data_IF_987701668108
#
_entry.id   IF_987701668108
#
_cell.length_a   1.000
_cell.length_b   1.000
_cell.length_c   1.000
_cell.angle_alpha   90.00
_cell.angle_beta   90.00
_cell.angle_gamma   90.00
#
_symmetry.space_group_name_H-M   'P 1'
#
loop_
_entity.id
_entity.type
_entity.pdbx_description
1 polymer ?
#
# COMPACT_ATOMS: atom_id res chain seq x y z
N UNK A 1 -26.08 11.41 23.60
CA UNK A 1 -25.92 12.10 22.56
C UNK A 1 -24.43 12.64 22.82
N UNK A 2 -23.58 12.05 22.90
CA UNK A 2 -22.45 12.45 22.56
C UNK A 2 -21.92 14.11 21.28
N UNK A 3 -21.86 15.04 22.16
CA UNK A 3 -21.21 15.87 20.85
C UNK A 3 -19.82 15.95 20.47
N UNK A 4 -19.68 14.82 19.47
CA UNK A 4 -18.15 15.04 18.95
C UNK A 4 -17.73 16.82 18.80
N UNK A 5 -16.93 17.36 19.20
CA UNK A 5 -15.99 18.47 18.61
C UNK A 5 -16.23 18.45 16.47
N UNK A 6 -16.69 19.83 16.42
CA UNK A 6 -16.12 19.67 14.95
C UNK A 6 -14.88 19.70 14.33
N UNK A 7 -14.64 17.93 13.76
CA UNK A 7 -14.25 17.95 13.48
C UNK A 7 -12.70 18.93 12.76
N UNK A 8 -11.46 19.02 13.05
CA UNK A 8 -10.30 20.25 12.75
C UNK A 8 -10.18 19.70 11.47
N UNK A 9 -9.55 20.78 10.43
CA UNK A 9 -9.23 20.81 8.86
C UNK A 9 -7.65 20.00 9.49
N UNK A 10 -7.79 19.18 8.81
CA UNK A 10 -6.31 18.42 8.64
C UNK A 10 -5.14 18.42 8.29
N UNK A 11 -4.07 19.45 8.85
CA UNK A 11 -2.60 20.07 8.78
C UNK A 11 -1.49 18.82 8.44
N UNK A 12 -1.17 18.61 7.32
CA UNK A 12 0.21 17.77 6.91
C UNK A 12 1.36 18.51 7.77
N UNK A 13 1.79 17.61 8.87
CA UNK A 13 3.02 18.12 9.65
C UNK A 13 3.02 18.77 11.27
N UNK A 14 1.31 18.97 11.47
CA UNK A 14 0.72 19.26 12.65
C UNK A 14 0.74 17.91 13.15
N UNK A 15 0.39 18.36 14.53
CA UNK A 15 0.38 17.77 15.55
C UNK A 15 -0.23 16.44 15.48
N UNK A 16 -1.53 16.02 14.50
CA UNK A 16 -2.53 14.59 14.12
C UNK A 16 -1.27 13.67 13.72
N UNK A 17 -0.95 14.89 12.99
CA UNK A 17 0.07 13.96 11.63
C UNK A 17 1.40 13.66 12.01
N UNK A 18 2.26 14.13 13.39
CA UNK A 18 2.82 13.83 14.26
C UNK A 18 3.04 12.38 14.81
N UNK A 19 1.71 12.40 15.61
CA UNK A 19 1.38 11.11 16.33
C UNK A 19 1.31 10.10 15.33
N UNK A 20 0.35 10.30 14.35
CA UNK A 20 -0.05 9.21 13.21
C UNK A 20 1.63 8.32 12.97
N UNK A 21 2.60 9.24 12.51
CA UNK A 21 3.61 8.77 12.11
C UNK A 21 4.92 8.05 13.39
N UNK A 22 4.19 8.64 14.82
CA UNK A 22 4.92 8.06 15.89
C UNK A 22 4.04 6.73 15.84
N UNK A 23 3.02 6.38 16.06
CA UNK A 23 2.14 5.14 16.02
C UNK A 23 2.57 4.48 14.91
N UNK A 24 2.65 4.65 13.44
CA UNK A 24 3.77 3.78 12.57
C UNK A 24 4.42 3.15 12.97
N UNK A 25 5.58 3.81 13.73
CA UNK A 25 6.83 3.70 13.47
C UNK A 25 6.79 2.50 15.21
N UNK A 26 6.13 2.60 15.96
CA UNK A 26 6.14 1.92 17.17
C UNK A 26 5.19 0.73 16.32
N UNK A 27 4.40 0.70 15.69
CA UNK A 27 3.23 -0.18 15.37
C UNK A 27 4.36 -1.73 14.34
N UNK A 28 5.25 -0.43 13.22
CA UNK A 28 5.95 -1.40 12.24
C UNK A 28 7.34 -1.72 13.33
N UNK A 29 8.03 -1.02 14.30
CA UNK A 29 8.86 -2.37 14.97
C UNK A 29 8.32 -2.96 15.74
N UNK A 30 7.11 -3.46 16.56
CA UNK A 30 5.98 -4.05 16.98
C UNK A 30 6.01 -5.48 16.25
N UNK A 31 5.47 -4.86 15.04
CA UNK A 31 5.12 -6.20 13.79
C UNK A 31 6.78 -7.12 13.39
N UNK A 32 7.48 -6.41 13.76
CA UNK A 32 8.81 -6.86 13.14
C UNK A 32 8.99 -7.57 14.61
N UNK A 33 9.08 -6.94 15.48
CA UNK A 33 9.40 -8.15 17.12
C UNK A 33 8.32 -9.33 17.24
N UNK A 34 7.40 -9.66 16.93
CA UNK A 34 6.41 -10.09 16.70
C UNK A 34 6.56 -10.98 15.75
N UNK A 35 6.86 -11.28 14.78
CA UNK A 35 6.92 -11.81 13.52
C UNK A 35 7.75 -12.69 13.54
N UNK A 36 9.43 -12.11 14.22
CA UNK A 36 10.53 -13.00 14.84
C UNK A 36 10.30 -13.36 15.65
N UNK A 37 9.81 -13.21 16.51
CA UNK A 37 9.38 -13.87 17.97
C UNK A 37 9.04 -15.22 17.99
N UNK A 38 7.52 -15.06 17.10
CA UNK A 38 6.07 -15.81 17.16
C UNK A 38 5.81 -16.05 15.82
N UNK A 39 6.05 -15.80 14.47
CA UNK A 39 5.69 -15.83 13.27
C UNK A 39 5.58 -17.38 12.74
N UNK A 40 6.07 -18.18 13.40
CA UNK A 40 6.17 -19.69 13.06
C UNK A 40 4.70 -20.50 13.65
N UNK A 41 4.79 -20.24 15.18
CA UNK A 41 3.79 -20.77 15.58
C UNK A 41 2.26 -20.29 15.08
N UNK A 42 1.26 -21.59 15.28
CA UNK A 42 0.10 -21.59 14.98
C UNK A 42 -0.78 -20.50 15.44
N UNK A 43 -0.57 -19.62 16.75
CA UNK A 43 -1.26 -18.59 17.17
C UNK A 43 -1.15 -17.71 16.57
N UNK A 44 0.29 -17.39 15.81
CA UNK A 44 0.49 -16.20 15.14
C UNK A 44 -0.06 -16.37 13.82
N UNK A 45 -0.56 -17.58 13.24
CA UNK A 45 -0.69 -17.88 11.93
C UNK A 45 -2.18 -17.48 11.87
N UNK A 46 -3.19 -17.80 13.43
CA UNK A 46 -4.55 -17.67 13.38
C UNK A 46 -4.68 -15.91 13.39
N UNK A 47 -3.51 -15.25 14.25
CA UNK A 47 -4.12 -13.71 14.16
C UNK A 47 -3.96 -13.35 13.03
N UNK A 48 -2.98 -13.38 12.46
CA UNK A 48 -2.54 -13.35 10.98
C UNK A 48 -3.76 -13.38 9.89
N UNK A 49 -4.66 -15.09 10.44
CA UNK A 49 -5.78 -14.60 9.07
C UNK A 49 -7.01 -13.81 9.39
N UNK A 50 -6.93 -14.11 11.20
CA UNK A 50 -8.04 -13.05 11.55
C UNK A 50 -7.73 -11.89 11.27
N UNK A 51 -6.73 -11.16 11.43
CA UNK A 51 -6.65 -9.90 10.65
C UNK A 51 -6.80 -9.44 9.62
N UNK A 52 -6.06 -10.41 8.63
CA UNK A 52 -6.76 -10.37 7.32
C UNK A 52 -7.93 -10.58 6.65
N UNK A 53 -9.04 -11.69 7.76
CA UNK A 53 -10.27 -11.46 6.98
C UNK A 53 -10.51 -9.77 7.49
N UNK A 54 -10.48 -9.40 9.06
CA UNK A 54 -10.64 -8.29 9.20
C UNK A 54 -10.64 -7.09 7.98
N UNK A 55 -9.16 -7.10 7.77
CA UNK A 55 -9.20 -6.14 6.59
C UNK A 55 -9.97 -6.15 5.67
N UNK A 56 -9.98 -7.58 4.92
CA UNK A 56 -11.10 -7.59 4.00
C UNK A 56 -12.44 -7.08 3.79
N UNK A 57 -12.79 -7.76 5.09
CA UNK A 57 -13.86 -6.98 5.48
C UNK A 57 -14.23 -5.48 5.33
N UNK A 58 -13.06 -5.01 6.44
CA UNK A 58 -13.04 -3.40 6.23
C UNK A 58 -13.25 -3.23 5.10
N UNK A 59 -12.53 -3.47 4.05
CA UNK A 59 -12.12 -3.20 2.77
C UNK A 59 -13.02 -3.22 1.79
N UNK A 60 -13.78 -4.28 1.70
CA UNK A 60 -15.03 -4.72 1.27
C UNK A 60 -16.00 -3.49 1.57
N UNK A 61 -16.48 -3.31 3.16
CA UNK A 61 -17.16 -2.76 3.26
C UNK A 61 -17.06 -1.05 2.90
N UNK A 62 -15.82 -0.78 2.85
CA UNK A 62 -15.32 0.82 2.43
C UNK A 62 -15.77 0.86 1.10
N UNK A 63 -15.59 0.26 0.12
CA UNK A 63 -15.68 0.11 -1.06
C UNK A 63 -17.30 0.25 -1.89
N UNK A 64 -17.83 -0.99 -0.64
CA UNK A 64 -19.20 -0.88 -1.36
C UNK A 64 -19.71 0.50 -0.49
N UNK A 65 -19.14 1.23 0.61
CA UNK A 65 -19.66 2.26 0.99
C UNK A 65 -19.63 2.91 0.16
N UNK A 66 -18.57 3.22 -0.90
CA UNK A 66 -18.44 4.54 -1.61
C UNK A 66 -19.66 4.28 -3.14
N UNK A 67 -19.66 3.12 -3.44
CA UNK A 67 -20.61 2.52 -4.11
C UNK A 67 -22.02 3.26 -3.94
N UNK A 68 -22.79 3.57 -2.73
CA UNK A 68 -23.84 3.67 -2.71
C UNK A 68 -24.19 5.37 -3.62
N UNK A 69 -25.37 5.31 -3.65
CA UNK A 69 -25.86 6.68 -4.28
C UNK A 69 -25.50 8.03 -3.98
N UNK A 70 -25.31 7.90 -2.56
CA UNK A 70 -25.29 8.95 -1.52
C UNK A 70 -23.84 9.39 -1.97
N UNK A 71 -22.87 8.48 -1.66
CA UNK A 71 -21.35 8.74 -1.95
C UNK A 71 -20.93 8.43 -3.16
N UNK A 72 -21.72 8.31 -4.51
CA UNK A 72 -21.34 8.05 -5.36
C UNK A 72 -20.23 8.81 -6.37
N UNK A 73 -19.26 8.86 -6.84
CA UNK A 73 -18.25 9.59 -7.40
C UNK A 73 -17.65 8.76 -8.78
N UNK A 74 -17.76 8.79 -9.99
CA UNK A 74 -16.91 8.49 -10.70
C UNK A 74 -15.51 8.21 -11.12
N UNK A 75 -14.74 9.48 -10.47
CA UNK A 75 -13.39 9.64 -9.77
C UNK A 75 -12.45 9.31 -8.31
N UNK A 76 -13.99 8.76 -7.54
CA UNK A 76 -13.23 8.33 -6.29
C UNK A 76 -13.77 6.69 -5.84
N UNK A 77 -14.97 6.43 -6.64
CA UNK A 77 -15.80 5.09 -5.93
C UNK A 77 -15.62 3.90 -6.30
N UNK A 78 -15.19 3.82 -7.89
CA UNK A 78 -14.65 2.53 -8.90
C UNK A 78 -13.55 2.00 -8.21
N UNK A 79 -13.15 1.12 -8.00
CA UNK A 79 -12.45 0.31 -6.80
C UNK A 79 -10.77 0.31 -7.69
N UNK A 80 -10.72 0.85 -8.79
CA UNK A 80 -9.18 1.23 -9.45
C UNK A 80 -8.16 1.79 -8.37
N UNK A 81 -8.38 2.39 -7.55
CA UNK A 81 -7.24 3.08 -6.92
C UNK A 81 -6.60 2.23 -6.31
N UNK A 82 -5.21 2.12 -6.65
CA UNK A 82 -4.18 1.06 -6.41
C UNK A 82 -4.01 1.26 -4.99
N UNK A 83 -4.32 2.21 -4.00
CA UNK A 83 -4.55 1.98 -2.69
C UNK A 83 -5.92 0.84 -1.85
N UNK A 84 -6.98 0.59 -2.67
CA UNK A 84 -7.83 0.00 -2.84
C UNK A 84 -7.69 -1.15 -3.15
N UNK A 85 -6.85 -2.10 -4.32
CA UNK A 85 -6.39 -2.97 -4.51
C UNK A 85 -5.28 -3.34 -3.87
N UNK A 86 -3.83 -2.76 -2.85
CA UNK A 86 -3.18 -2.78 -2.15
C UNK A 86 -3.80 -3.27 -0.97
N UNK A 87 -4.71 -2.98 -0.10
CA UNK A 87 -5.62 -2.86 0.86
C UNK A 87 -6.19 -5.10 0.74
N UNK A 88 -6.76 -4.44 -0.38
CA UNK A 88 -7.42 -6.35 -0.90
C UNK A 88 -6.04 -7.67 -1.22
N UNK A 89 -5.16 -6.78 -1.50
CA UNK A 89 -3.68 -7.72 -1.89
C UNK A 89 -2.94 -8.08 -0.08
N UNK A 90 -2.90 -7.56 0.67
CA UNK A 90 -2.25 -7.52 1.76
C UNK A 90 -3.28 -8.09 2.91
N UNK A 91 -4.50 -7.98 2.72
CA UNK A 91 -5.51 -9.17 3.16
C UNK A 91 -5.47 -10.46 2.67
N UNK A 92 -5.63 -10.72 1.70
CA UNK A 92 -5.30 -12.00 1.05
C UNK A 92 -3.66 -12.74 1.19
N UNK A 93 -3.00 -11.39 1.55
CA UNK A 93 -1.48 -12.21 1.51
C UNK A 93 -1.52 -12.26 3.07
N UNK A 94 -1.59 -11.98 4.10
CA UNK A 94 -1.68 -12.35 5.09
C UNK A 94 -2.70 -13.87 5.42
N UNK A 95 -3.70 -14.14 4.63
CA UNK A 95 -4.42 -15.63 4.70
C UNK A 95 -3.93 -16.42 3.76
N UNK A 96 -3.20 -16.37 2.60
CA UNK A 96 -2.36 -17.16 2.02
C UNK A 96 -1.23 -17.34 2.03
N UNK A 97 -0.57 -16.13 2.27
CA UNK A 97 1.39 -16.05 2.50
C UNK A 97 1.45 -16.56 0.89
N UNK A 98 0.60 -16.59 -0.04
CA UNK A 98 1.51 -16.77 -1.09
C UNK A 98 2.66 -15.69 -1.90
N UNK A 99 3.58 -16.17 -2.13
CA UNK A 99 5.08 -15.42 -2.69
C UNK A 99 4.44 -14.09 -3.56
N UNK A 100 3.90 -14.29 -4.45
CA UNK A 100 3.19 -12.66 -4.97
C UNK A 100 2.54 -12.16 -4.57
N UNK A 101 1.72 -12.31 -3.65
CA UNK A 101 0.28 -11.70 -2.89
C UNK A 101 1.16 -10.88 -1.90
N UNK A 102 2.53 -11.44 -1.43
CA UNK A 102 3.10 -10.55 -0.51
C UNK A 102 4.40 -9.92 -1.24
N UNK A 103 4.64 -10.33 -2.76
CA UNK A 103 5.47 -9.26 -3.52
C UNK A 103 4.45 -8.22 -3.71
N UNK A 104 3.46 -7.91 -4.06
CA UNK A 104 2.48 -7.17 -4.50
C UNK A 104 2.20 -6.29 -3.03
N UNK A 105 2.37 -6.63 -2.43
CA UNK A 105 1.82 -5.83 -0.88
C UNK A 105 3.22 -4.60 -0.20
N UNK A 106 4.34 -5.96 -1.02
CA UNK A 106 5.57 -4.82 -0.50
C UNK A 106 5.80 -3.84 -1.41
N UNK A 107 5.64 -4.23 -2.64
CA UNK A 107 5.87 -3.26 -3.44
C UNK A 107 4.99 -1.99 -3.32
N UNK A 108 4.12 -2.39 -3.78
CA UNK A 108 2.61 -1.45 -3.81
C UNK A 108 2.69 -0.47 -2.39
N UNK A 109 2.89 -1.20 -0.86
CA UNK A 109 2.89 -1.07 -0.09
C UNK A 109 3.84 0.19 0.73
N UNK A 110 4.71 -0.52 0.02
CA UNK A 110 6.34 0.68 0.88
C UNK A 110 6.06 1.50 -0.34
N UNK A 111 6.25 1.66 -1.68
CA UNK A 111 6.68 2.53 -2.29
C UNK A 111 5.30 3.50 -2.53
N UNK A 112 3.94 2.88 -3.03
CA UNK A 112 3.17 3.48 -3.25
C UNK A 112 2.29 3.84 -2.17
N UNK A 113 1.78 3.21 -1.23
CA UNK A 113 1.32 3.58 -0.13
C UNK A 113 1.71 4.81 0.42
N UNK A 114 3.05 4.56 0.87
CA UNK A 114 3.61 4.92 1.67
C UNK A 114 3.79 6.80 1.49
N UNK A 115 3.62 6.98 -0.01
CA UNK A 115 3.68 8.61 -0.03
C UNK A 115 2.04 9.00 0.38
N UNK A 116 1.40 8.40 0.81
CA UNK A 116 -0.04 9.23 1.44
C UNK A 116 0.91 9.43 3.01
N UNK A 117 1.70 8.77 3.93
CA UNK A 117 2.09 9.23 4.76
C UNK A 117 2.82 10.56 4.59
N UNK A 118 3.57 10.65 3.55
CA UNK A 118 4.56 11.79 3.60
C UNK A 118 3.62 13.06 3.01
N UNK A 119 3.32 12.59 1.72
CA UNK A 119 1.97 13.44 1.02
C UNK A 119 0.46 13.67 1.28
N UNK A 120 0.17 13.50 2.43
CA UNK A 120 -1.65 13.08 2.89
C UNK A 120 -2.23 14.10 1.70
N UNK A 121 -3.08 13.12 1.35
CA UNK A 121 -4.17 14.34 0.28
C UNK A 121 -5.65 13.98 0.99
N UNK A 122 -5.59 14.15 2.67
CA UNK A 122 -6.79 14.36 3.07
C UNK A 122 -6.95 15.78 3.96
N UNK A 123 -8.09 15.71 4.47
CA UNK A 123 -9.05 17.18 4.43
C UNK A 123 -9.21 17.26 6.13
N UNK A 124 -10.27 16.46 5.86
CA UNK A 124 -10.77 16.03 7.34
C UNK A 124 -9.83 15.75 8.49
N UNK A 125 -9.53 16.30 9.39
CA UNK A 125 -9.00 16.24 10.64
C UNK A 125 -9.82 14.73 11.77
N UNK A 126 -8.92 14.92 12.98
CA UNK A 126 -9.28 14.23 13.93
C UNK A 126 -10.34 15.03 14.74
N UNK A 127 -11.25 14.04 14.84
CA UNK A 127 -11.81 12.99 14.86
C UNK A 127 -12.80 12.55 14.01
N UNK A 128 -12.74 12.72 12.70
CA UNK A 128 -13.75 12.62 11.40
C UNK A 128 -13.69 10.89 11.43
N UNK A 129 -14.72 10.62 10.62
CA UNK A 129 -14.28 9.35 9.93
C UNK A 129 -13.52 9.02 9.09
N UNK A 130 -13.63 9.92 8.01
CA UNK A 130 -12.51 9.91 6.92
C UNK A 130 -11.33 10.26 7.53
N UNK A 131 -10.71 10.81 8.70
CA UNK A 131 -9.37 10.43 9.07
C UNK A 131 -8.93 9.42 9.46
N UNK A 132 -9.80 7.88 10.19
CA UNK A 132 -9.45 7.38 10.97
C UNK A 132 -9.56 5.95 9.12
N UNK A 133 -10.51 6.12 8.45
CA UNK A 133 -10.79 5.95 7.22
C UNK A 133 -9.46 6.11 6.47
N UNK A 134 -8.74 7.00 6.28
CA UNK A 134 -7.69 7.07 5.39
C UNK A 134 -6.23 6.57 5.62
N UNK A 135 -5.92 6.90 7.52
CA UNK A 135 -4.96 6.79 8.45
C UNK A 135 -5.26 5.38 8.19
N UNK A 136 -5.90 4.53 8.76
CA UNK A 136 -6.07 2.98 8.83
C UNK A 136 -6.08 2.48 7.58
N UNK A 137 -6.46 2.29 6.69
CA UNK A 137 -6.16 2.00 5.43
C UNK A 137 -5.30 1.82 4.98
N UNK A 138 -4.19 3.01 4.50
CA UNK A 138 -2.74 3.41 4.45
C UNK A 138 -1.62 2.49 5.49
N UNK A 139 -1.96 2.68 6.68
CA UNK A 139 -1.02 2.17 7.78
C UNK A 139 -1.39 0.58 7.21
N UNK A 140 -2.36 -0.05 7.62
CA UNK A 140 -2.21 -1.24 7.96
C UNK A 140 -1.83 -2.09 6.42
N UNK A 141 -1.69 -1.85 4.99
CA UNK A 141 -1.40 -2.12 3.77
C UNK A 141 0.30 -2.05 4.11
N UNK A 142 1.32 -0.71 5.00
CA UNK A 142 2.35 -0.42 5.26
C UNK A 142 2.97 -1.58 5.95
N UNK A 143 1.96 -1.45 6.99
CA UNK A 143 2.34 -2.62 7.88
C UNK A 143 2.45 -4.16 7.87
N UNK A 144 1.04 -4.32 7.07
CA UNK A 144 1.54 -5.96 6.71
C UNK A 144 2.65 -6.08 5.39
N UNK A 145 2.86 -5.43 4.71
CA UNK A 145 4.56 -5.58 4.07
C UNK A 145 5.40 -5.75 4.72
N UNK A 146 5.48 -4.84 5.99
CA UNK A 146 6.67 -4.42 6.98
C UNK A 146 6.02 -5.83 7.55
N UNK A 147 5.12 -6.58 8.26
CA UNK A 147 5.55 -7.52 8.94
C UNK A 147 5.34 -9.17 8.27
N UNK A 148 5.28 -9.25 6.95
CA UNK A 148 5.65 -10.34 6.00
C UNK A 148 6.89 -10.33 5.87
N UNK A 149 7.59 -8.91 5.31
CA UNK A 149 9.14 -9.33 5.02
C UNK A 149 9.99 -9.06 6.04
N UNK A 150 9.84 -8.60 7.48
CA UNK A 150 11.05 -8.52 8.11
C UNK A 150 10.64 -9.01 9.76
N UNK A 151 9.23 -9.32 9.66
CA UNK A 151 8.66 -9.95 10.62
C UNK A 151 8.53 -11.44 10.19
N UNK A 152 8.25 -12.26 9.54
CA UNK A 152 8.27 -13.64 8.86
C UNK A 152 9.23 -14.13 7.97
N UNK A 153 9.93 -12.89 7.16
CA UNK A 153 11.40 -13.22 6.42
C UNK A 153 10.42 -13.90 5.01
N UNK A 154 9.42 -13.34 4.62
CA UNK A 154 9.12 -13.38 2.96
C UNK A 154 9.86 -12.34 2.13
N UNK A 155 10.58 -13.03 1.57
CA UNK A 155 11.39 -11.98 0.87
C UNK A 155 11.44 -11.59 -1.14
N UNK A 156 10.74 -10.72 -1.07
CA UNK A 156 10.84 -10.56 -2.77
C UNK A 156 12.48 -11.21 -3.92
N UNK A 157 11.87 -11.58 -4.94
CA UNK A 157 12.85 -12.01 -5.75
C UNK A 157 13.00 -11.31 -6.74
N UNK A 158 13.87 -11.61 -8.35
CA UNK A 158 13.98 -10.90 -9.25
C UNK A 158 12.25 -11.78 -10.29
N UNK A 159 12.00 -12.80 -9.50
CA UNK A 159 10.72 -13.46 -10.10
C UNK A 159 9.52 -12.90 -10.06
N UNK A 160 9.28 -12.17 -8.75
CA UNK A 160 8.21 -11.53 -7.85
C UNK A 160 8.03 -10.20 -8.78
N UNK A 161 9.56 -9.86 -8.57
CA UNK A 161 9.47 -8.27 -9.03
C UNK A 161 9.35 -8.21 -10.79
N UNK A 162 9.23 -9.00 -11.86
CA UNK A 162 8.81 -9.67 -12.76
C UNK A 162 7.42 -9.66 -12.96
N UNK A 163 6.77 -10.26 -12.15
CA UNK A 163 5.51 -10.64 -11.45
C UNK A 163 4.42 -9.46 -11.12
N UNK A 164 5.24 -8.37 -10.15
CA UNK A 164 4.59 -7.30 -9.78
C UNK A 164 4.58 -5.84 -11.02
N UNK A 165 5.49 -5.87 -11.78
CA UNK A 165 5.74 -5.02 -13.09
C UNK A 165 4.58 -5.38 -13.98
N UNK A 166 4.44 -6.67 -14.34
CA UNK A 166 3.39 -7.17 -15.11
C UNK A 166 1.92 -6.81 -14.53
N UNK A 167 1.64 -7.20 -13.64
CA UNK A 167 0.66 -6.70 -12.96
C UNK A 167 0.07 -4.96 -12.69
N UNK A 168 1.20 -4.67 -12.24
CA UNK A 168 0.96 -2.65 -12.46
C UNK A 168 0.28 -2.50 -13.74
N UNK A 169 1.72 -2.98 -15.00
CA UNK A 169 1.02 -2.52 -16.43
C UNK A 169 0.19 -2.98 -16.48
N UNK A 170 -0.56 -3.89 -16.01
CA UNK A 170 -1.63 -4.87 -16.62
C UNK A 170 -3.31 -3.66 -15.87
N UNK A 171 -2.82 -3.45 -14.72
CA UNK A 171 -3.62 -2.14 -13.59
C UNK A 171 -3.99 -0.97 -14.32
N UNK A 172 -2.56 -0.64 -14.54
CA UNK A 172 -2.47 1.12 -15.38
C UNK A 172 -2.98 1.13 -16.86
N UNK A 173 -2.99 0.07 -17.36
CA UNK A 173 -3.58 -0.30 -18.82
C UNK A 173 -5.39 -0.38 -18.50
N UNK A 174 -5.75 -0.49 -17.56
CA UNK A 174 -6.99 -1.30 -17.62
C UNK A 174 -7.53 0.72 -16.89
N UNK A 175 -6.94 1.14 -15.87
CA UNK A 175 -7.66 2.37 -15.05
C UNK A 175 -7.54 3.27 -16.53
N UNK A 176 -6.32 3.22 -17.20
CA UNK A 176 -6.29 4.21 -18.24
C UNK A 176 -7.33 3.99 -19.36
N UNK A 177 -7.40 2.59 -19.94
CA UNK A 177 -8.83 2.48 -20.41
C UNK A 177 -10.32 3.60 -19.98
N UNK A 178 -10.75 2.49 -18.73
CA UNK A 178 -11.81 3.59 -17.94
C UNK A 178 -12.04 4.63 -17.53
N UNK A 179 -10.47 5.31 -16.99
CA UNK A 179 -10.29 6.45 -17.72
C UNK A 179 -11.23 7.26 -18.58
N UNK A 180 -10.62 7.07 -19.90
CA UNK A 180 -10.64 7.38 -20.78
C UNK A 180 -12.66 7.29 -21.26
N UNK A 181 -12.78 6.18 -20.77
CA UNK A 181 -14.44 6.01 -21.39
C UNK A 181 -15.17 7.03 -20.23
N UNK A 182 -14.90 7.06 -18.91
CA UNK A 182 -16.09 7.64 -18.17
C UNK A 182 -15.83 8.61 -17.37
N UNK A 183 -14.22 9.06 -18.48
CA UNK A 183 -13.85 10.85 -17.53
C UNK A 183 -12.96 10.94 -16.39
N UNK A 184 -12.46 9.69 -15.69
CA UNK A 184 -12.19 9.85 -14.81
C UNK A 184 -10.78 9.83 -14.86
N UNK A 185 -9.85 10.11 -13.66
CA UNK A 185 -8.29 10.08 -13.90
C UNK A 185 -7.51 9.10 -12.36
N UNK A 186 -7.60 7.69 -12.35
CA UNK A 186 -7.46 6.69 -11.81
C UNK A 186 -6.42 7.09 -12.17
N UNK A 187 -5.39 7.03 -10.53
CA UNK A 187 -3.26 6.97 -11.07
C UNK A 187 -2.92 7.82 -11.40
N UNK A 188 -3.63 9.56 -12.06
CA UNK A 188 -3.32 10.41 -12.67
C UNK A 188 -2.38 10.15 -14.02
N UNK A 189 -2.97 8.71 -14.66
CA UNK A 189 -2.36 7.97 -16.15
C UNK A 189 -2.97 9.58 -17.25
N UNK A 190 -4.26 9.83 -16.95
CA UNK A 190 -4.88 10.73 -18.35
C UNK A 190 -5.06 11.94 -18.01
N UNK A 191 -4.34 12.71 -16.92
CA UNK A 191 -3.95 13.19 -16.89
C UNK A 191 -3.31 13.84 -15.67
N UNK A 192 -2.37 15.03 -15.04
CA UNK A 192 -2.29 15.01 -13.48
C UNK A 192 -3.03 15.43 -13.32
N UNK A 193 -3.40 15.87 -11.87
CA UNK A 193 -3.88 16.22 -10.26
C UNK A 193 -4.00 18.20 -10.69
N UNK A 194 -5.62 18.61 -10.87
CA UNK A 194 -5.62 19.86 -10.67
C UNK A 194 -4.95 20.90 -9.46
N UNK A 195 -3.86 20.17 -8.83
CA UNK A 195 -3.22 20.95 -7.45
C UNK A 195 -1.65 20.28 -7.76
N UNK A 196 -0.59 21.23 -7.02
CA UNK A 196 0.55 21.09 -6.99
C UNK A 196 1.10 19.79 -6.47
N UNK A 197 1.96 19.45 -7.94
CA UNK A 197 2.18 17.71 -7.88
C UNK A 197 3.15 18.19 -8.17
N UNK A 198 4.72 17.05 -7.54
CA UNK A 198 6.01 15.99 -8.08
C UNK A 198 5.76 15.75 -9.68
N UNK A 199 4.11 15.53 -10.50
CA UNK A 199 4.16 14.99 -12.00
C UNK A 199 4.31 16.22 -12.27
N UNK A 200 4.30 17.26 -12.07
CA UNK A 200 4.61 19.04 -12.58
C UNK A 200 5.96 19.26 -13.41
N UNK A 201 6.83 18.89 -12.54
CA UNK A 201 8.35 18.99 -12.89
C UNK A 201 8.73 17.78 -14.04
N UNK A 202 7.96 16.75 -14.66
CA UNK A 202 7.91 15.41 -15.07
C UNK A 202 8.24 15.93 -16.35
N UNK A 203 7.72 16.74 -17.28
CA UNK A 203 6.76 17.41 -18.56
C UNK A 203 5.13 16.85 -18.70
N UNK A 204 5.09 17.49 -20.16
CA UNK A 204 3.69 17.21 -20.37
C UNK A 204 2.93 16.03 -20.30
N UNK A 205 1.63 15.71 -20.50
CA UNK A 205 1.07 14.07 -20.39
C UNK A 205 1.26 14.18 -22.33
N UNK A 206 1.63 13.00 -22.45
CA UNK A 206 1.13 11.71 -21.31
C UNK A 206 2.98 10.96 -21.13
N UNK A 207 4.14 12.54 -21.71
CA UNK A 207 5.43 12.18 -21.41
C UNK A 207 5.83 11.40 -20.08
N UNK A 208 5.64 12.79 -19.03
CA UNK A 208 5.21 12.24 -17.43
C UNK A 208 5.17 10.52 -16.76
N UNK A 209 4.32 9.90 -18.00
CA UNK A 209 4.36 8.92 -17.15
C UNK A 209 5.56 7.87 -17.31
N UNK A 210 6.07 8.14 -18.88
CA UNK A 210 7.68 7.30 -18.77
C UNK A 210 8.95 7.54 -17.33
N UNK A 211 9.38 8.49 -17.06
CA UNK A 211 10.24 9.05 -15.72
C UNK A 211 9.18 8.84 -14.81
N UNK A 212 8.14 8.42 -14.44
CA UNK A 212 7.33 7.78 -13.23
C UNK A 212 7.57 6.46 -13.42
N UNK A 213 7.30 5.66 -14.22
CA UNK A 213 7.47 4.18 -14.78
C UNK A 213 9.18 3.97 -14.20
N UNK A 214 9.91 4.80 -15.06
CA UNK A 214 11.47 4.47 -14.21
C UNK A 214 11.79 4.77 -13.36
N UNK A 215 11.12 5.46 -12.55
CA UNK A 215 11.78 5.94 -11.17
C UNK A 215 10.89 4.92 -10.14
N UNK A 216 9.78 4.17 -10.12
CA UNK A 216 9.00 3.06 -9.81
C UNK A 216 9.62 1.43 -9.33
N UNK A 217 10.11 1.61 -11.04
CA UNK A 217 10.81 0.36 -11.72
C UNK A 217 12.33 0.15 -10.77
N UNK A 218 12.73 1.43 -11.04
CA UNK A 218 14.66 1.52 -10.14
C UNK A 218 14.22 1.55 -8.60
N UNK A 219 13.45 2.38 -8.07
CA UNK A 219 12.98 2.12 -6.48
C UNK A 219 12.51 0.39 -6.31
N UNK A 220 11.95 -0.21 -7.09
CA UNK A 220 11.42 -1.67 -6.68
C UNK A 220 12.96 -2.44 -6.91
N UNK A 221 13.31 -2.61 -8.36
CA UNK A 221 14.83 -3.41 -8.35
C UNK A 221 15.45 -3.31 -7.10
N UNK A 222 15.75 -2.02 -7.08
CA UNK A 222 17.04 -1.70 -5.68
C UNK A 222 16.50 -2.08 -4.47
N UNK A 223 15.02 -2.10 -4.24
CA UNK A 223 14.63 -2.93 -3.17
C UNK A 223 14.52 -4.16 -3.08
N UNK A 224 14.09 -4.77 -4.04
CA UNK A 224 14.66 -6.58 -4.37
C UNK A 224 15.76 -6.58 -4.40
N UNK A 225 17.37 -6.03 -4.98
CA UNK A 225 18.53 -6.56 -4.84
C UNK A 225 18.99 -6.75 -3.37
N UNK A 226 18.78 -6.52 -2.37
CA UNK A 226 19.98 -6.89 -1.17
C UNK A 226 18.91 -8.02 -0.96
N UNK A 227 17.54 -8.54 -1.04
CA UNK A 227 16.93 -9.52 -0.55
C UNK A 227 17.53 -10.92 -1.28
N UNK A 228 17.72 -10.75 -2.83
CA UNK A 228 18.75 -11.05 -3.72
C UNK A 228 20.04 -12.04 -3.17
N UNK A 229 20.81 -10.70 -2.69
CA UNK A 229 22.26 -11.01 -2.22
C UNK A 229 22.26 -11.54 -0.98
N UNK A 230 21.41 -11.09 -0.46
CA UNK A 230 21.48 -12.20 1.40
C UNK A 230 20.69 -13.51 0.96
N UNK A 231 19.98 -14.05 0.14
CA UNK A 231 19.76 -15.52 -0.09
C UNK A 231 20.82 -16.27 -0.51
N UNK A 232 21.09 -15.44 -2.12
CA UNK A 232 22.50 -16.45 -2.25
C UNK A 232 23.56 -16.84 -1.08
N UNK A 233 23.96 -15.71 -0.60
CA UNK A 233 25.60 -15.89 0.32
C UNK A 233 24.52 -16.83 1.62
N UNK A 234 23.01 -17.34 1.68
CA UNK A 234 23.26 -18.13 2.92
C UNK A 234 22.90 -19.46 2.08
N UNK A 235 22.50 -19.52 1.01
CA UNK A 235 22.62 -21.02 0.04
C UNK A 235 23.71 -21.33 0.08
N UNK A 236 25.06 -20.75 0.06
CA UNK A 236 27.10 -20.62 -0.55
C UNK A 236 26.95 -21.05 0.60
N UNK A 237 26.83 -20.40 2.21
CA UNK A 237 27.27 -21.03 3.42
C UNK A 237 26.94 -22.42 3.88
N UNK A 238 25.54 -22.70 3.47
CA UNK A 238 24.86 -23.93 3.48
C UNK A 238 25.43 -24.91 3.13
N UNK A 239 25.91 -24.54 1.81
CA UNK A 239 26.84 -25.88 0.82
C UNK A 239 27.83 -26.93 2.08
N UNK A 240 27.72 -27.91 1.71
CA UNK A 240 28.53 -28.87 2.30
C UNK A 240 30.29 -28.77 1.64
N UNK A 241 31.39 -28.27 2.50
CA UNK A 241 32.49 -28.43 1.83
C UNK A 241 32.81 -29.71 1.45
N UNK A 242 32.91 -29.71 -0.11
CA UNK A 242 33.40 -30.85 -1.03
C UNK A 242 34.87 -31.04 -0.86
#
# INVERSE_FOLDING_TARGET
MVLLAPAREFSAYGLSHGVILLLFAAGAASLVWAGRRHGDSVTARNVACAVGVALLVAKLGLILSEMLPARWNVEGSLPLQLSDLAGVLAAYALLSRRHWACALTYYWGLVLSTQALFTPALHAGFPAAAFFEFWGMHLFVIWVAIYLTWGLRIHPDWRSYGIVVAVTVGWAATAFTVNSIVGSNYGYLNSKPGTASLLDVLGPWPWYLVPVAALVLTAWALMTWPWVRLDQRRDERARPLA
#
